data_IF_356989599364
#
_entry.id   IF_356989599364
#
_cell.length_a   1.000
_cell.length_b   1.000
_cell.length_c   1.000
_cell.angle_alpha   90.00
_cell.angle_beta   90.00
_cell.angle_gamma   90.00
#
_symmetry.space_group_name_H-M   'P 1'
#
loop_
_entity.id
_entity.type
_entity.pdbx_description
1 polymer ?
#
# COMPACT_ATOMS: atom_id res chain seq x y z
N UNK A 1 38.77 -1.01 -21.34
CA UNK A 1 37.97 -1.01 -21.89
C UNK A 1 36.51 -2.30 -20.23
N UNK A 2 36.24 -1.08 -19.69
CA UNK A 2 35.65 -2.21 -18.85
C UNK A 2 34.08 -2.62 -19.08
N UNK A 3 34.04 -3.97 -19.01
CA UNK A 3 32.69 -4.30 -19.27
C UNK A 3 31.76 -3.95 -18.33
N UNK A 4 30.54 -2.95 -18.64
CA UNK A 4 29.91 -2.96 -17.81
C UNK A 4 28.78 -4.18 -17.82
N UNK A 5 28.42 -4.62 -16.07
CA UNK A 5 27.56 -5.89 -15.79
C UNK A 5 26.29 -4.82 -16.13
N UNK A 6 25.71 -5.18 -17.15
CA UNK A 6 23.84 -4.99 -17.49
C UNK A 6 23.44 -5.95 -15.61
N UNK A 7 22.90 -5.19 -15.16
CA UNK A 7 22.22 -5.63 -14.09
C UNK A 7 20.40 -6.02 -14.36
N UNK A 8 20.35 -7.14 -13.95
CA UNK A 8 19.46 -8.29 -14.39
C UNK A 8 18.05 -7.35 -13.88
N UNK A 9 17.31 -7.30 -14.93
CA UNK A 9 16.30 -6.21 -14.33
C UNK A 9 15.34 -7.39 -13.28
N UNK A 10 14.87 -6.94 -12.15
CA UNK A 10 13.59 -7.87 -11.19
C UNK A 10 12.90 -7.99 -11.96
N UNK A 11 11.90 -8.95 -12.15
CA UNK A 11 10.70 -9.71 -12.24
C UNK A 11 9.84 -9.16 -11.61
N UNK A 12 8.79 -7.72 -12.62
CA UNK A 12 8.17 -7.01 -11.88
C UNK A 12 6.33 -8.10 -12.12
N UNK A 13 6.06 -7.79 -10.65
CA UNK A 13 4.76 -8.42 -10.32
C UNK A 13 3.74 -7.67 -10.54
N UNK A 14 2.75 -7.41 -11.15
CA UNK A 14 1.73 -7.30 -11.27
C UNK A 14 0.37 -7.80 -10.28
N UNK A 15 0.31 -7.38 -9.25
CA UNK A 15 -0.56 -7.99 -8.40
C UNK A 15 -2.03 -7.26 -7.89
N UNK A 16 -2.89 -8.05 -8.49
CA UNK A 16 -4.05 -7.64 -8.51
C UNK A 16 -4.89 -8.02 -7.18
N UNK A 17 -5.40 -7.32 -6.84
CA UNK A 17 -6.30 -7.37 -5.42
C UNK A 17 -7.86 -7.42 -5.67
N UNK A 18 -8.18 -8.99 -5.62
CA UNK A 18 -9.58 -8.97 -5.80
C UNK A 18 -10.46 -8.54 -4.58
N UNK A 19 -11.60 -7.53 -4.55
CA UNK A 19 -12.39 -7.17 -3.68
C UNK A 19 -13.47 -8.08 -3.35
N UNK A 20 -12.93 -8.23 -2.33
CA UNK A 20 -14.07 -9.52 -1.80
C UNK A 20 -14.95 -8.80 -0.89
N UNK A 21 -16.72 -9.50 -1.38
CA UNK A 21 -17.71 -8.66 -0.50
C UNK A 21 -17.24 -9.47 1.17
N UNK A 22 -17.46 -8.20 1.90
CA UNK A 22 -16.93 -8.03 3.03
C UNK A 22 -15.68 -8.18 3.78
N UNK A 23 -14.66 -7.76 2.90
CA UNK A 23 -13.61 -7.80 3.08
C UNK A 23 -13.42 -6.37 4.16
N UNK A 24 -12.90 -6.18 5.84
CA UNK A 24 -12.65 -5.50 6.43
C UNK A 24 -12.02 -4.23 6.47
N UNK A 25 -11.00 -4.98 6.04
CA UNK A 25 -9.41 -4.27 4.89
C UNK A 25 -10.30 -2.68 4.35
N UNK A 26 -10.96 -3.27 3.50
CA UNK A 26 -11.23 -2.62 2.36
C UNK A 26 -13.08 -1.31 2.56
N UNK A 27 -13.54 -2.13 3.70
CA UNK A 27 -14.50 -1.65 4.26
C UNK A 27 -13.82 0.14 5.14
N UNK A 28 -12.31 -0.31 5.56
CA UNK A 28 -11.28 0.67 6.76
C UNK A 28 -11.30 1.60 5.60
N UNK A 29 -10.52 1.50 4.39
CA UNK A 29 -9.78 2.02 3.23
C UNK A 29 -11.11 3.09 2.99
N UNK A 30 -11.94 2.75 2.22
CA UNK A 30 -12.85 3.34 1.78
C UNK A 30 -13.73 4.57 2.88
N UNK A 31 -13.89 3.91 4.11
CA UNK A 31 -13.94 5.19 5.56
C UNK A 31 -13.27 6.15 5.44
N UNK A 32 -12.15 5.75 5.45
CA UNK A 32 -11.13 7.09 6.10
C UNK A 32 -9.94 7.36 4.86
N UNK A 33 -9.99 6.82 3.55
CA UNK A 33 -9.28 7.57 2.70
C UNK A 33 -10.17 9.12 2.17
N UNK A 34 -11.03 9.36 1.98
CA UNK A 34 -11.80 10.34 1.89
C UNK A 34 -11.55 11.35 2.57
N UNK A 35 -11.46 11.14 3.98
CA UNK A 35 -11.12 12.41 5.30
C UNK A 35 -9.08 12.71 4.80
N UNK A 36 -8.63 11.39 4.87
CA UNK A 36 -7.07 11.52 4.75
C UNK A 36 -6.98 12.82 3.34
N UNK A 37 -7.57 12.14 2.28
CA UNK A 37 -7.24 13.41 0.77
C UNK A 37 -8.26 14.69 0.96
N UNK A 38 -9.02 14.45 1.81
CA UNK A 38 -9.67 15.84 2.03
C UNK A 38 -8.79 16.74 3.15
N UNK A 39 -7.71 16.24 4.05
CA UNK A 39 -6.82 16.85 4.71
C UNK A 39 -5.70 17.32 3.61
N UNK A 40 -5.25 16.28 3.17
CA UNK A 40 -3.85 16.27 2.54
C UNK A 40 -4.29 17.87 1.40
N UNK A 41 -5.67 17.67 0.59
CA UNK A 41 -5.81 18.29 -0.34
C UNK A 41 -5.69 20.24 0.53
N UNK A 42 -6.06 20.30 1.20
CA UNK A 42 -6.16 21.19 2.65
C UNK A 42 -4.97 21.97 2.57
N UNK A 43 -3.82 21.15 2.66
CA UNK A 43 -2.50 21.47 2.94
C UNK A 43 -1.37 21.52 1.59
N UNK A 44 -1.62 21.32 0.19
CA UNK A 44 -1.61 20.93 -1.17
C UNK A 44 -0.65 20.23 -0.82
N UNK A 45 -1.00 19.01 -0.23
CA UNK A 45 0.24 17.56 -0.06
C UNK A 45 -0.93 16.27 -0.29
N UNK A 46 0.20 15.66 -0.93
CA UNK A 46 -0.70 14.32 -1.60
C UNK A 46 0.24 13.20 -1.04
N UNK A 47 0.22 11.64 -1.41
CA UNK A 47 0.34 10.55 -1.02
C UNK A 47 1.39 9.97 -2.37
N UNK A 48 2.89 9.83 -1.70
CA UNK A 48 3.36 9.09 -3.03
C UNK A 48 3.16 7.91 -3.28
N UNK A 49 2.43 6.95 -2.62
CA UNK A 49 1.85 6.06 -2.89
C UNK A 49 -0.07 5.82 -2.64
N UNK A 50 -0.59 4.92 -3.10
CA UNK A 50 -1.71 4.80 -2.34
C UNK A 50 -2.39 4.58 -0.94
N UNK A 51 -3.13 5.34 -0.83
CA UNK A 51 -3.60 4.93 0.70
C UNK A 51 -3.60 3.66 0.81
N UNK A 52 -4.64 2.95 0.45
CA UNK A 52 -3.99 1.40 0.42
C UNK A 52 -3.06 0.36 0.45
N UNK A 53 -2.42 1.23 -0.07
CA UNK A 53 -0.85 0.45 -0.33
C UNK A 53 -0.29 0.59 1.66
N UNK A 54 -0.77 1.83 1.84
CA UNK A 54 0.18 1.88 3.57
C UNK A 54 -0.85 1.37 4.46
N UNK A 55 -2.57 1.18 3.77
CA UNK A 55 -2.84 -0.10 5.09
C UNK A 55 -2.80 -0.82 5.32
N UNK A 56 -2.20 -1.51 3.77
CA UNK A 56 -1.81 -3.10 3.22
C UNK A 56 -0.24 -3.72 4.31
N UNK A 57 0.36 -2.68 3.66
CA UNK A 57 1.96 -2.89 4.53
C UNK A 57 1.99 -2.30 5.84
N UNK A 58 0.79 -1.72 6.61
CA UNK A 58 0.90 -1.86 8.07
C UNK A 58 0.33 -2.87 8.82
N UNK A 59 -0.80 -3.94 7.99
CA UNK A 59 -1.05 -4.78 8.51
C UNK A 59 -0.21 -6.17 8.51
N UNK A 60 0.39 -6.16 7.86
CA UNK A 60 1.43 -6.85 6.94
C UNK A 60 2.80 -6.84 8.45
N UNK A 61 2.75 -5.84 8.72
CA UNK A 61 3.76 -5.44 9.45
C UNK A 61 2.94 -5.64 11.43
N UNK A 62 2.05 -5.51 11.80
CA UNK A 62 1.84 -5.77 12.58
C UNK A 62 2.15 -7.27 13.17
N UNK A 63 3.03 -7.11 14.30
CA UNK A 63 3.25 -8.74 14.96
C UNK A 63 1.86 -9.49 15.65
N UNK A 64 1.48 -10.94 15.02
CA UNK A 64 0.36 -11.43 14.87
C UNK A 64 0.48 -11.78 16.72
N UNK A 65 0.08 -11.10 17.65
CA UNK A 65 -0.86 -11.42 19.08
C UNK A 65 -1.02 -12.31 18.94
N UNK A 66 -0.35 -13.48 18.85
CA UNK A 66 -0.39 -15.57 18.88
C UNK A 66 0.81 -15.85 19.44
N UNK A 67 1.38 -15.71 20.49
CA UNK A 67 2.34 -16.36 21.79
C UNK A 67 2.19 -15.23 22.75
N UNK A 68 0.74 -15.39 23.81
CA UNK A 68 1.35 -15.50 25.24
C UNK A 68 0.02 -16.73 25.21
#
# INVERSE_FOLDING_TARGET
MRREKKAKERPKFDIVVIPVPGDPIEAIINAIEPNVNAVLKKHGAYLTIPFRDLVLRHVKHQPSKAEE
#
